data_IF_463018467147
#
_entry.id   IF_463018467147
#
_cell.length_a   1.000
_cell.length_b   1.000
_cell.length_c   1.000
_cell.angle_alpha   90.00
_cell.angle_beta   90.00
_cell.angle_gamma   90.00
#
_symmetry.space_group_name_H-M   'P 1'
#
loop_
_entity.id
_entity.type
_entity.pdbx_description
1 polymer ?
#
# COMPACT_ATOMS: atom_id res chain seq x y z
N UNK A 1 -23.06 -18.77 2.88
CA UNK A 1 -21.67 -18.16 2.19
C UNK A 1 -21.06 -16.78 2.82
N UNK A 2 -22.34 -15.75 3.23
CA UNK A 2 -21.40 -14.87 4.27
C UNK A 2 -20.47 -14.88 5.14
N UNK A 3 -20.29 -15.71 5.71
CA UNK A 3 -19.56 -15.94 7.00
C UNK A 3 -17.56 -16.41 6.25
N UNK A 4 -18.19 -17.16 5.07
CA UNK A 4 -17.15 -17.27 4.09
C UNK A 4 -15.80 -16.34 3.51
N UNK A 5 -17.12 -15.90 3.30
CA UNK A 5 -16.34 -14.39 2.47
C UNK A 5 -16.01 -13.62 3.20
N UNK A 6 -16.72 -13.58 4.62
CA UNK A 6 -16.15 -12.62 6.10
C UNK A 6 -15.01 -12.96 6.15
N UNK A 7 -14.49 -14.23 6.69
CA UNK A 7 -13.31 -15.12 6.68
C UNK A 7 -11.95 -15.00 5.50
N UNK A 8 -12.33 -14.35 4.28
CA UNK A 8 -11.10 -15.06 3.31
C UNK A 8 -10.95 -13.23 3.13
N UNK A 9 -12.04 -12.24 3.14
CA UNK A 9 -11.65 -10.84 3.73
C UNK A 9 -10.56 -10.49 4.78
N UNK A 10 -10.82 -11.55 6.06
CA UNK A 10 -9.88 -11.32 7.07
C UNK A 10 -8.56 -11.97 6.87
N UNK A 11 -8.65 -12.95 6.13
CA UNK A 11 -7.05 -13.64 5.56
C UNK A 11 -6.45 -13.09 5.05
N UNK A 12 -6.63 -12.52 3.70
CA UNK A 12 -6.29 -11.31 2.98
C UNK A 12 -5.80 -10.10 3.32
N UNK A 13 -6.80 -9.69 4.48
CA UNK A 13 -6.28 -8.21 5.27
C UNK A 13 -4.68 -8.59 6.19
N UNK A 14 -4.87 -9.78 6.45
CA UNK A 14 -4.25 -10.47 7.24
C UNK A 14 -2.81 -10.63 6.61
N UNK A 15 -2.77 -11.04 5.39
CA UNK A 15 -1.99 -11.02 4.61
C UNK A 15 -1.38 -9.94 4.30
N UNK A 16 -1.47 -9.25 3.47
CA UNK A 16 -1.75 -7.47 2.81
C UNK A 16 -0.89 -7.01 3.92
N UNK A 17 -1.16 -6.81 5.32
CA UNK A 17 -0.87 -6.39 6.72
C UNK A 17 0.48 -6.57 7.33
N UNK A 18 0.39 -8.67 7.01
CA UNK A 18 1.41 -9.16 7.80
C UNK A 18 2.56 -9.29 6.81
N UNK A 19 2.61 -8.90 5.12
CA UNK A 19 3.95 -8.78 4.64
C UNK A 19 4.48 -7.48 4.83
N UNK A 20 4.65 -6.56 5.45
CA UNK A 20 4.73 -5.30 5.72
C UNK A 20 5.34 -4.50 7.22
N UNK A 21 4.08 -5.67 8.09
CA UNK A 21 4.00 -4.77 9.30
C UNK A 21 4.29 -5.78 10.25
N UNK A 22 5.39 -6.96 10.08
CA UNK A 22 4.65 -8.10 11.34
C UNK A 22 6.00 -7.61 11.60
N UNK A 23 6.19 -8.04 12.73
CA UNK A 23 7.36 -7.53 13.94
C UNK A 23 8.58 -8.27 13.52
N UNK A 24 9.57 -7.92 13.62
CA UNK A 24 10.93 -8.72 12.88
C UNK A 24 11.32 -9.99 13.86
N UNK A 25 10.34 -10.16 14.79
CA UNK A 25 10.18 -11.52 15.67
C UNK A 25 9.29 -12.65 15.21
N UNK A 26 8.56 -11.38 14.47
CA UNK A 26 7.15 -12.82 14.22
C UNK A 26 7.51 -13.43 13.13
N UNK A 27 7.68 -14.88 13.74
CA UNK A 27 8.66 -15.79 12.60
C UNK A 27 7.48 -16.20 12.15
N UNK A 28 6.64 -15.84 10.53
CA UNK A 28 5.87 -16.38 9.62
C UNK A 28 6.78 -16.98 8.81
N UNK A 29 6.99 -18.08 8.21
CA UNK A 29 7.89 -18.54 7.57
C UNK A 29 7.27 -18.31 6.04
N UNK A 30 6.57 -18.09 6.17
CA UNK A 30 5.85 -17.65 4.41
C UNK A 30 5.92 -16.24 4.29
N UNK A 31 6.40 -15.75 5.15
CA UNK A 31 6.57 -14.22 4.61
C UNK A 31 7.88 -13.38 5.40
N UNK A 32 8.58 -14.19 5.71
CA UNK A 32 10.07 -13.59 6.03
C UNK A 32 10.81 -13.77 4.83
N UNK A 33 10.54 -13.87 3.89
CA UNK A 33 11.27 -13.67 2.36
C UNK A 33 10.67 -12.40 2.44
N UNK A 34 9.81 -11.68 2.06
CA UNK A 34 9.31 -10.32 2.24
C UNK A 34 9.03 -9.36 2.99
N UNK A 35 9.65 -9.65 4.44
CA UNK A 35 9.94 -8.99 5.19
C UNK A 35 11.69 -8.59 5.45
N UNK A 36 12.35 -9.58 5.00
CA UNK A 36 13.70 -9.50 4.71
C UNK A 36 14.09 -8.88 3.29
N UNK A 37 13.57 -8.63 2.57
CA UNK A 37 13.40 -7.98 1.11
C UNK A 37 13.04 -6.04 1.74
N UNK A 38 12.17 -6.20 2.13
CA UNK A 38 12.01 -4.99 2.57
C UNK A 38 12.71 -4.13 3.50
N UNK A 39 13.68 -5.27 4.12
CA UNK A 39 14.80 -4.60 5.75
C UNK A 39 15.75 -4.28 4.52
N UNK A 40 16.35 -5.26 3.68
CA UNK A 40 17.23 -4.90 3.27
C UNK A 40 17.40 -3.79 2.39
N UNK A 41 16.03 -3.31 1.41
CA UNK A 41 15.89 -2.01 0.46
C UNK A 41 15.97 -0.89 1.61
N UNK A 42 15.45 -0.96 3.03
CA UNK A 42 15.31 0.30 3.60
C UNK A 42 17.10 0.57 3.94
N UNK A 43 17.60 -0.44 4.89
CA UNK A 43 19.00 -0.48 5.41
C UNK A 43 19.90 0.05 3.53
N UNK A 44 19.65 -0.63 2.39
CA UNK A 44 20.28 -0.82 1.42
C UNK A 44 20.18 1.30 0.87
N UNK A 45 19.03 1.42 1.13
CA UNK A 45 18.63 2.78 0.72
C UNK A 45 19.19 3.97 1.18
N UNK A 46 19.52 3.47 2.93
CA UNK A 46 20.03 4.22 4.14
C UNK A 46 18.53 4.98 4.62
N UNK A 47 17.83 4.69 4.91
CA UNK A 47 16.43 5.22 5.32
C UNK A 47 16.55 5.53 6.64
N UNK A 48 16.14 6.84 6.45
CA UNK A 48 15.60 7.67 7.65
C UNK A 48 14.82 7.23 7.99
N UNK A 49 13.88 7.20 9.63
CA UNK A 49 12.89 6.76 10.05
C UNK A 49 11.53 7.14 9.50
N UNK A 50 11.47 8.28 9.29
CA UNK A 50 9.99 8.86 8.53
C UNK A 50 10.26 8.37 6.92
N UNK A 51 11.45 8.12 6.02
CA UNK A 51 11.51 7.33 4.92
C UNK A 51 10.66 6.38 4.71
N UNK A 52 11.57 5.41 6.05
CA UNK A 52 11.35 3.77 6.25
C UNK A 52 9.38 3.86 6.05
N UNK A 53 9.35 4.35 7.45
CA UNK A 53 7.71 4.71 7.62
C UNK A 53 7.11 5.25 6.18
N UNK A 54 7.28 5.79 5.56
CA UNK A 54 6.48 6.38 3.77
C UNK A 54 6.28 5.07 3.06
N UNK A 55 7.97 4.80 2.95
CA UNK A 55 7.99 3.18 2.01
C UNK A 55 7.49 1.88 2.45
N UNK A 56 7.09 1.81 4.00
CA UNK A 56 5.97 0.52 4.45
C UNK A 56 4.67 1.17 3.88
N UNK A 57 4.12 2.33 4.23
CA UNK A 57 2.69 2.91 3.85
C UNK A 57 2.61 2.79 2.44
N UNK A 58 3.26 3.32 1.20
CA UNK A 58 3.40 2.95 0.26
C UNK A 58 3.02 1.81 -0.46
N UNK A 59 3.62 0.66 0.31
CA UNK A 59 3.71 -0.76 -0.32
C UNK A 59 2.33 -1.61 0.88
N UNK A 60 1.96 -0.80 1.86
CA UNK A 60 0.65 -1.09 2.06
C UNK A 60 -0.54 -0.37 0.94
N UNK A 61 -0.67 0.48 0.60
CA UNK A 61 -1.37 0.88 -0.22
C UNK A 61 -1.46 0.19 -1.55
N UNK A 62 -0.15 -0.74 -1.74
CA UNK A 62 0.06 -0.92 -2.94
C UNK A 62 -0.63 -2.83 -2.64
N UNK A 63 -0.19 -3.01 -2.21
CA UNK A 63 -0.34 -4.55 -1.05
C UNK A 63 -2.16 -4.57 -1.18
N UNK A 64 -2.68 -3.49 -0.90
CA UNK A 64 -4.22 -3.16 -0.92
C UNK A 64 -5.05 -3.15 -2.42
N UNK A 65 -3.91 -2.72 -3.21
CA UNK A 65 -4.51 -2.35 -4.49
C UNK A 65 -3.98 -4.39 -5.23
N UNK A 66 -2.68 -4.95 -5.08
CA UNK A 66 -2.62 -5.92 -5.39
C UNK A 66 -3.75 -7.29 -4.95
N UNK A 67 -3.94 -7.44 -3.74
CA UNK A 67 -4.85 -8.11 -3.57
C UNK A 67 -6.29 -8.05 -3.83
N UNK A 68 -6.92 -6.88 -4.18
CA UNK A 68 -7.61 -5.86 -4.74
C UNK A 68 -7.90 -6.83 -6.16
N UNK A 69 -6.85 -6.40 -7.08
CA UNK A 69 -6.53 -6.95 -8.14
C UNK A 69 -6.91 -8.27 -8.25
N UNK A 70 -5.88 -9.30 -7.64
CA UNK A 70 -6.20 -10.52 -7.66
C UNK A 70 -7.43 -11.23 -7.11
N UNK A 71 -8.52 -11.04 -6.14
CA UNK A 71 -9.67 -11.13 -5.77
C UNK A 71 -10.69 -10.76 -7.68
N UNK A 72 -10.73 -10.15 -8.06
CA UNK A 72 -10.95 -8.98 -8.85
C UNK A 72 -10.92 -10.29 -10.56
N UNK A 73 -9.16 -11.14 -10.57
CA UNK A 73 -9.18 -12.03 -11.03
C UNK A 73 -9.80 -13.55 -11.23
N UNK A 74 -10.53 -13.50 -9.88
CA UNK A 74 -10.69 -14.64 -9.57
C UNK A 74 -12.12 -15.25 -9.57
N UNK A 75 -12.69 -13.85 -9.01
CA UNK A 75 -14.28 -13.67 -9.03
C UNK A 75 -15.19 -12.91 -9.92
N UNK A 76 -15.53 -13.76 -10.67
CA UNK A 76 -16.37 -12.97 -11.64
C UNK A 76 -17.51 -12.14 -11.81
N UNK A 77 -17.83 -12.12 -10.48
CA UNK A 77 -19.00 -11.22 -9.87
C UNK A 77 -18.62 -9.73 -9.87
N UNK A 78 -18.63 -8.88 -10.10
CA UNK A 78 -18.11 -7.44 -9.54
C UNK A 78 -19.01 -7.51 -8.04
N UNK A 79 -20.41 -7.49 -7.93
CA UNK A 79 -20.87 -7.43 -6.21
C UNK A 79 -20.44 -8.44 -5.71
N UNK A 80 -19.75 -9.67 -6.08
CA UNK A 80 -19.58 -10.69 -5.10
C UNK A 80 -17.54 -10.05 -4.49
N UNK A 81 -17.01 -9.60 -6.02
CA UNK A 81 -16.01 -9.25 -4.98
C UNK A 81 -15.66 -8.38 -4.57
N UNK A 82 -16.88 -6.84 -5.16
CA UNK A 82 -17.32 -6.09 -3.74
C UNK A 82 -17.71 -6.28 -2.50
N UNK A 83 -17.76 -7.80 -2.12
CA UNK A 83 -18.38 -8.25 -1.12
C UNK A 83 -16.99 -9.16 -0.30
N UNK A 84 -16.40 -9.15 -0.62
CA UNK A 84 -14.92 -9.51 -0.38
C UNK A 84 -13.89 -8.30 -0.21
N UNK A 85 -13.78 -7.58 -0.83
CA UNK A 85 -12.71 -6.36 -0.76
C UNK A 85 -13.21 -5.13 0.09
N UNK A 86 -14.39 -4.64 -0.11
CA UNK A 86 -14.99 -3.96 1.32
C UNK A 86 -14.48 -4.40 2.58
N UNK A 87 -14.90 -5.51 3.05
CA UNK A 87 -14.15 -5.64 4.74
C UNK A 87 -13.06 -6.30 4.35
N UNK A 88 -12.76 -6.30 3.40
CA UNK A 88 -10.87 -6.67 3.68
C UNK A 88 -9.99 -5.40 3.96
N UNK A 89 -10.46 -4.39 3.08
CA UNK A 89 -9.94 -2.81 3.21
C UNK A 89 -10.07 -2.39 4.70
N UNK A 90 -11.52 -2.69 5.25
CA UNK A 90 -11.38 -2.01 6.35
C UNK A 90 -11.11 -2.87 7.79
N UNK A 91 -10.92 -4.36 7.46
CA UNK A 91 -9.83 -5.14 8.67
C UNK A 91 -8.80 -4.65 8.28
N UNK A 92 -7.86 -4.22 7.22
CA UNK A 92 -6.69 -3.86 6.95
C UNK A 92 -6.60 -2.67 8.05
N UNK A 93 -7.60 -1.75 7.62
CA UNK A 93 -7.04 -0.66 8.26
C UNK A 93 -7.22 -0.43 9.89
N UNK A 94 -8.23 -1.46 10.68
CA UNK A 94 -8.30 -1.82 11.62
C UNK A 94 -7.18 -2.25 12.11
N UNK A 95 -7.20 -3.38 11.92
CA UNK A 95 -4.98 -3.86 12.33
C UNK A 95 -4.40 -3.28 11.79
N UNK A 96 -4.22 -2.05 11.66
CA UNK A 96 -2.87 -0.96 10.86
C UNK A 96 -3.15 -0.19 12.03
N UNK A 97 -4.62 -0.06 12.52
CA UNK A 97 -4.42 0.82 13.46
C UNK A 97 -4.38 0.70 15.19
N UNK A 98 -4.80 -1.15 15.35
CA UNK A 98 -4.73 -1.86 16.37
C UNK A 98 -2.87 -2.13 16.75
N UNK A 99 -2.24 -2.25 15.87
CA UNK A 99 -1.02 -2.48 15.91
C UNK A 99 -0.09 -1.13 15.95
N UNK A 100 -0.18 0.08 16.20
CA UNK A 100 0.64 0.84 15.79
C UNK A 100 -0.10 1.81 17.27
N UNK A 101 -1.67 1.03 17.83
CA UNK A 101 -1.79 1.40 18.97
C UNK A 101 -1.05 0.44 20.46
N UNK A 102 -0.43 -0.68 19.87
CA UNK A 102 0.50 -1.74 20.89
C UNK A 102 2.07 -0.98 21.16
N UNK A 103 2.25 0.02 20.21
CA UNK A 103 3.45 0.07 20.50
C UNK A 103 3.85 1.31 21.54
N UNK A 104 2.77 1.71 21.88
CA UNK A 104 2.88 3.27 23.12
C UNK A 104 1.38 3.14 23.62
N UNK A 105 1.15 4.48 24.46
CA UNK A 105 0.12 4.93 25.30
C UNK A 105 -0.55 5.49 24.64
N UNK A 106 -1.74 5.63 24.79
CA UNK A 106 -3.39 6.16 23.80
C UNK A 106 -3.34 8.02 23.83
N UNK A 107 -2.72 8.41 24.66
CA UNK A 107 -1.91 9.82 24.68
C UNK A 107 -0.98 10.06 23.67
N UNK A 108 -0.15 9.06 23.27
CA UNK A 108 1.39 9.16 22.82
C UNK A 108 0.71 9.26 20.87
N UNK A 109 -0.61 8.48 20.55
CA UNK A 109 -1.29 7.57 19.77
C UNK A 109 -2.33 9.39 19.35
N UNK A 110 -2.73 10.02 20.19
CA UNK A 110 -3.61 11.10 20.07
C UNK A 110 -2.58 12.73 19.49
N UNK A 111 -1.40 12.43 19.76
CA UNK A 111 -0.60 13.50 19.65
C UNK A 111 0.07 13.54 18.38
N UNK A 112 0.35 12.44 17.65
CA UNK A 112 0.93 11.94 16.42
C UNK A 112 -0.28 12.42 15.58
N UNK A 113 -0.25 13.25 15.73
CA UNK A 113 -0.41 14.31 14.04
C UNK A 113 0.51 13.90 13.24
N UNK A 114 0.58 13.37 11.59
CA UNK A 114 1.10 12.71 11.06
C UNK A 114 0.81 13.92 9.82
N UNK A 115 1.90 14.85 9.73
CA UNK A 115 1.67 16.03 8.48
C UNK A 115 2.16 15.29 6.93
N UNK A 116 0.96 15.57 6.80
CA UNK A 116 0.57 14.65 5.02
C UNK A 116 1.56 15.38 4.04
N UNK A 117 2.01 16.52 3.66
CA UNK A 117 3.18 17.04 3.48
C UNK A 117 4.61 15.99 3.09
N UNK A 118 4.85 15.21 4.82
CA UNK A 118 5.86 14.62 4.52
C UNK A 118 6.01 13.46 3.73
N UNK A 119 4.50 13.01 3.00
CA UNK A 119 4.56 11.80 2.59
C UNK A 119 4.07 11.70 1.38
N UNK A 120 3.98 13.01 0.76
CA UNK A 120 3.59 13.73 -0.67
C UNK A 120 4.98 13.89 -1.43
N UNK A 121 5.73 12.84 -2.16
CA UNK A 121 7.18 13.50 -2.28
C UNK A 121 7.39 14.40 -3.89
N UNK A 122 5.58 13.95 -4.68
CA UNK A 122 5.71 14.40 -6.33
C UNK A 122 5.05 15.85 -6.14
N UNK A 123 5.26 16.51 -6.71
CA UNK A 123 4.68 18.10 -6.60
C UNK A 123 3.72 18.25 -7.99
N UNK A 124 2.97 16.94 -8.72
CA UNK A 124 2.30 16.76 -9.76
C UNK A 124 0.91 16.05 -8.92
N UNK A 125 1.23 15.51 -7.77
CA UNK A 125 0.41 14.81 -6.54
C UNK A 125 -0.18 15.52 -5.72
N UNK A 126 0.60 16.41 -4.98
CA UNK A 126 0.74 17.80 -4.18
C UNK A 126 0.09 18.46 -4.36
N UNK A 127 -0.21 19.26 -5.74
CA UNK A 127 -1.49 20.00 -6.36
C UNK A 127 -2.38 19.18 -6.46
N UNK A 128 -2.43 18.30 -7.27
CA UNK A 128 -4.32 17.45 -7.14
C UNK A 128 -4.73 17.01 -5.65
N UNK A 129 -4.25 16.69 -4.70
CA UNK A 129 -4.69 16.18 -3.44
C UNK A 129 -4.80 17.92 -2.42
N UNK A 130 -4.15 18.61 -2.62
CA UNK A 130 -4.33 20.23 -2.48
C UNK A 130 -5.87 20.68 -3.14
N UNK A 131 -5.74 20.69 -4.46
CA UNK A 131 -6.99 21.11 -4.95
C UNK A 131 -8.08 20.18 -4.43
N UNK A 132 -8.63 19.17 -4.25
CA UNK A 132 -9.11 18.37 -3.97
C UNK A 132 -9.61 18.79 -2.38
N UNK A 133 -8.97 18.88 -1.83
CA UNK A 133 -9.28 19.50 -0.29
C UNK A 133 -9.37 20.97 0.03
N UNK A 134 -8.75 21.56 -1.03
CA UNK A 134 -9.52 23.16 -1.26
C UNK A 134 -10.95 23.26 -1.47
N UNK A 135 -11.51 22.18 -2.41
CA UNK A 135 -12.43 22.13 -2.95
C UNK A 135 -13.75 21.65 -1.64
N UNK A 136 -13.69 21.07 -0.71
CA UNK A 136 -14.60 20.60 0.14
C UNK A 136 -14.50 21.19 1.52
N UNK A 137 -13.59 22.01 1.75
CA UNK A 137 -13.44 23.05 2.64
C UNK A 137 -13.34 24.09 2.05
N UNK A 138 -13.81 24.75 1.06
CA UNK A 138 -13.46 26.57 0.48
C UNK A 138 -12.85 26.96 1.11
N UNK A 139 -11.40 26.64 1.28
CA UNK A 139 -10.03 27.68 2.17
C UNK A 139 -9.11 26.71 1.18
N UNK A 140 -7.91 27.94 1.35
CA UNK A 140 -6.47 27.93 1.04
C UNK A 140 -6.02 26.81 2.48
N UNK A 141 -5.25 25.56 1.58
CA UNK A 141 -4.46 24.97 2.90
C UNK A 141 -2.90 24.87 2.67
N UNK A 142 -2.65 24.89 3.67
CA UNK A 142 -1.23 24.44 3.84
C UNK A 142 -0.81 22.83 3.92
N UNK A 143 -0.59 22.46 3.06
CA UNK A 143 0.13 21.01 3.12
C UNK A 143 0.95 20.39 3.93
N UNK A 144 1.97 21.34 3.75
CA UNK A 144 3.26 20.74 4.61
C UNK A 144 2.96 20.83 6.01
N UNK A 145 1.79 21.86 6.45
CA UNK A 145 1.46 21.55 7.91
C UNK A 145 0.15 20.81 8.52
N UNK A 146 -0.14 20.32 7.28
CA UNK A 146 -2.02 19.66 7.93
C UNK A 146 -1.47 18.79 8.19
N UNK A 147 -2.15 18.68 9.24
CA UNK A 147 -2.16 17.27 10.58
C UNK A 147 -3.14 16.44 10.20
N UNK A 148 -2.77 15.05 10.44
CA UNK A 148 -3.77 13.91 10.07
C UNK A 148 -3.47 13.02 11.05
N UNK A 149 -4.61 12.08 11.09
CA UNK A 149 -4.70 10.62 11.76
C UNK A 149 -4.04 9.69 10.55
N UNK A 150 -3.25 8.39 10.46
CA UNK A 150 -3.14 7.16 9.78
C UNK A 150 -4.39 6.99 9.20
N UNK A 151 -5.31 6.56 9.35
CA UNK A 151 -6.10 6.31 8.47
C UNK A 151 -6.82 7.16 7.53
N UNK A 152 -6.93 8.62 8.01
CA UNK A 152 -7.69 9.44 7.15
C UNK A 152 -5.92 9.78 5.62
N UNK A 153 -4.97 9.58 6.49
CA UNK A 153 -3.57 9.85 5.99
C UNK A 153 -3.55 8.52 4.10
N UNK A 154 -3.72 7.21 4.63
CA UNK A 154 -4.17 6.18 4.20
C UNK A 154 -5.41 6.63 2.90
N UNK A 155 -6.34 6.66 3.60
CA UNK A 155 -7.48 6.95 2.93
C UNK A 155 -7.21 8.20 1.43
N UNK A 156 -6.51 8.76 2.10
CA UNK A 156 -6.33 10.33 1.23
C UNK A 156 -5.59 9.77 0.16
N UNK A 157 -4.53 9.42 0.02
CA UNK A 157 -3.46 8.87 -0.43
C UNK A 157 -4.44 7.60 -1.68
N UNK A 158 -4.36 6.99 -1.41
CA UNK A 158 -5.15 5.42 -1.62
C UNK A 158 -5.55 5.97 -3.39
N UNK A 159 -7.00 6.46 -3.19
CA UNK A 159 -6.99 6.81 -4.35
C UNK A 159 -6.32 7.26 -5.91
N UNK A 160 -5.32 8.29 -5.24
CA UNK A 160 -4.42 8.84 -6.08
C UNK A 160 -3.05 7.61 -6.12
N UNK A 161 -2.28 6.96 -5.77
CA UNK A 161 -1.43 5.83 -5.48
C UNK A 161 -2.01 5.02 -6.66
N UNK A 162 -3.22 4.87 -6.42
CA UNK A 162 -3.75 3.42 -7.05
C UNK A 162 -4.50 3.78 -8.89
N UNK A 163 -4.53 5.36 -8.67
CA UNK A 163 -4.57 5.60 -10.16
C UNK A 163 -3.53 5.58 -11.33
N UNK A 164 -2.82 5.83 -10.46
CA UNK A 164 -1.11 6.11 -10.99
C UNK A 164 -0.50 4.49 -11.26
N UNK A 165 -1.19 3.33 -10.53
CA UNK A 165 -0.88 2.10 -10.82
C UNK A 165 -1.08 1.56 -11.65
N UNK A 166 -2.49 2.01 -12.00
CA UNK A 166 -3.46 1.44 -13.09
C UNK A 166 -3.25 2.02 -14.33
N UNK A 167 -2.84 3.57 -14.43
CA UNK A 167 -2.56 3.88 -15.89
C UNK A 167 -0.84 3.10 -15.95
N UNK A 168 -0.41 2.88 -15.02
CA UNK A 168 1.27 2.25 -14.96
C UNK A 168 0.97 0.79 -16.00
N UNK A 169 0.23 0.15 -15.56
CA UNK A 169 -0.37 -0.80 -15.95
C UNK A 169 -0.81 -0.96 -17.29
N UNK A 170 -1.32 -0.07 -17.85
CA UNK A 170 -2.02 0.50 -18.71
C UNK A 170 -0.94 0.99 -20.24
N UNK A 171 -0.06 1.37 -19.87
CA UNK A 171 0.80 1.59 -20.49
C UNK A 171 2.56 1.15 -20.09
N UNK A 172 2.26 -0.24 -19.57
CA UNK A 172 3.24 -0.91 -18.89
C UNK A 172 4.84 -1.36 -20.35
N UNK A 173 4.55 -1.03 -21.38
CA UNK A 173 5.76 -1.30 -22.62
C UNK A 173 5.83 -2.62 -22.49
N UNK A 174 7.18 -3.26 -22.91
CA UNK A 174 7.63 -4.66 -22.87
C UNK A 174 7.94 -5.21 -21.84
N UNK A 175 8.23 -4.26 -20.40
CA UNK A 175 8.59 -5.30 -19.56
C UNK A 175 7.79 -5.55 -18.54
N UNK A 176 6.70 -5.05 -18.68
CA UNK A 176 5.25 -6.26 -17.78
C UNK A 176 4.91 -5.07 -16.48
N UNK A 177 3.20 -5.62 -16.29
CA UNK A 177 3.12 -4.91 -14.97
C UNK A 177 3.76 -4.26 -14.11
N UNK A 178 4.68 -5.43 -13.70
CA UNK A 178 5.55 -5.10 -11.79
C UNK A 178 6.51 -4.61 -12.35
N UNK A 179 7.36 -4.43 -13.36
CA UNK A 179 8.05 -3.50 -13.68
C UNK A 179 7.71 -1.58 -13.50
N UNK A 180 6.44 -1.57 -14.31
CA UNK A 180 5.76 -0.33 -14.66
C UNK A 180 5.19 0.19 -13.41
N UNK A 181 4.49 -0.96 -12.19
CA UNK A 181 4.28 -0.64 -10.96
C UNK A 181 5.63 -0.02 -10.36
N UNK A 182 6.04 -0.70 -10.00
CA UNK A 182 7.90 -0.56 -9.45
C UNK A 182 8.49 0.89 -9.79
N UNK A 183 8.09 1.44 -10.77
CA UNK A 183 8.45 2.65 -11.89
C UNK A 183 7.49 3.67 -10.84
N UNK A 184 6.11 3.74 -10.97
CA UNK A 184 5.51 4.53 -10.60
C UNK A 184 5.26 4.84 -9.13
N UNK A 185 5.69 3.05 -8.09
CA UNK A 185 5.88 3.19 -6.74
C UNK A 185 6.91 4.23 -6.15
N UNK A 186 8.51 3.84 -7.17
CA UNK A 186 9.57 4.20 -7.12
C UNK A 186 9.52 6.38 -6.77
N UNK A 187 8.87 6.66 -8.09
CA UNK A 187 8.66 8.38 -7.71
C UNK A 187 7.47 8.44 -7.15
N UNK A 188 6.42 7.57 -6.28
CA UNK A 188 5.49 7.87 -5.70
C UNK A 188 6.91 8.48 -4.09
N UNK A 189 7.33 7.18 -3.78
CA UNK A 189 8.07 7.35 -2.39
C UNK A 189 9.85 8.29 -2.64
N UNK A 190 9.80 8.57 -3.76
CA UNK A 190 11.31 9.68 -3.91
C UNK A 190 10.88 10.85 -4.56
N UNK A 191 9.67 11.27 -5.11
CA UNK A 191 9.55 12.06 -5.94
C UNK A 191 10.46 12.36 -6.89
N UNK A 192 11.31 11.35 -7.54
CA UNK A 192 12.28 11.72 -8.61
C UNK A 192 11.73 11.14 -9.63
N UNK A 193 11.00 11.34 -10.61
CA UNK A 193 10.55 11.28 -12.13
C UNK A 193 11.70 10.65 -13.36
N UNK A 194 12.50 10.68 -13.06
CA UNK A 194 14.13 10.03 -13.35
C UNK A 194 14.44 8.81 -13.43
N UNK A 195 13.90 7.61 -14.11
CA UNK A 195 13.65 6.65 -14.14
C UNK A 195 14.92 5.86 -14.21
N UNK A 196 16.36 6.65 -14.35
CA UNK A 196 17.60 6.29 -14.62
C UNK A 196 18.29 6.12 -13.28
N UNK A 197 18.10 7.14 -12.45
CA UNK A 197 18.82 7.44 -10.99
C UNK A 197 18.37 6.73 -10.57
N UNK A 198 16.86 5.89 -10.32
CA UNK A 198 16.60 4.65 -9.44
C UNK A 198 16.39 3.08 -9.76
N UNK A 199 17.08 3.07 -11.49
CA UNK A 199 16.90 1.47 -12.14
C UNK A 199 16.96 0.54 -11.06
N UNK A 200 18.43 0.39 -10.30
CA UNK A 200 18.28 -0.70 -9.32
C UNK A 200 17.27 -0.81 -8.47
N UNK A 201 16.65 -0.02 -8.00
CA UNK A 201 15.56 -0.03 -6.44
C UNK A 201 14.51 -0.41 -7.40
N UNK A 202 13.83 0.31 -8.80
CA UNK A 202 13.12 -0.46 -9.70
C UNK A 202 13.15 -1.82 -9.65
N UNK A 203 14.48 -2.57 -10.26
CA UNK A 203 14.09 -4.04 -11.03
C UNK A 203 14.23 -4.26 -9.08
N UNK A 204 14.65 -4.10 -8.12
CA UNK A 204 14.28 -4.75 -7.00
C UNK A 204 13.08 -4.40 -6.15
N UNK A 205 12.27 -3.69 -6.77
CA UNK A 205 10.74 -3.76 -6.29
C UNK A 205 9.63 -4.36 -7.40
N UNK A 206 10.05 -4.52 -8.47
CA UNK A 206 9.60 -5.14 -9.40
C UNK A 206 9.59 -7.00 -9.03
N UNK A 207 10.32 -7.18 -8.86
CA UNK A 207 10.84 -8.60 -8.01
C UNK A 207 10.25 -8.86 -6.89
N UNK A 208 10.25 -8.04 -5.88
CA UNK A 208 9.10 -7.59 -4.51
C UNK A 208 7.86 -7.77 -4.91
N UNK A 209 7.53 -7.44 -5.67
CA UNK A 209 6.34 -7.01 -6.22
C UNK A 209 5.62 -8.15 -7.08
N UNK A 210 6.54 -8.66 -7.82
CA UNK A 210 5.71 -9.72 -8.55
C UNK A 210 6.04 -11.06 -7.88
N UNK A 211 6.64 -11.08 -6.47
CA UNK A 211 6.33 -12.17 -5.21
C UNK A 211 5.29 -11.91 -4.86
N UNK A 212 4.61 -10.46 -4.39
CA UNK A 212 3.75 -10.41 -3.24
C UNK A 212 2.67 -10.51 -4.44
N UNK A 213 2.64 -10.13 -5.84
CA UNK A 213 1.34 -10.59 -6.64
C UNK A 213 1.09 -12.28 -6.58
N UNK A 214 2.07 -12.58 -6.75
CA UNK A 214 1.93 -14.41 -6.56
C UNK A 214 1.21 -14.99 -5.46
N UNK A 215 1.68 -14.30 -3.96
CA UNK A 215 0.97 -14.55 -3.05
C UNK A 215 -0.10 -14.47 -2.97
N UNK A 216 -0.47 -13.15 -3.22
CA UNK A 216 -1.86 -12.91 -3.52
C UNK A 216 -2.91 -14.04 -4.59
N UNK A 217 -2.32 -14.10 -5.79
CA UNK A 217 -3.18 -14.78 -6.91
C UNK A 217 -2.91 -16.15 -6.49
N UNK A 218 -2.26 -16.84 -6.16
CA UNK A 218 -1.74 -17.95 -5.18
C UNK A 218 -3.13 -18.10 -4.39
N UNK A 219 -3.04 -17.21 -3.30
CA UNK A 219 -4.47 -17.30 -2.40
C UNK A 219 -6.01 -17.17 -2.95
N UNK A 220 -6.00 -16.44 -3.81
CA UNK A 220 -7.29 -16.31 -4.39
C UNK A 220 -7.63 -17.44 -5.90
N UNK A 221 -6.72 -18.02 -6.40
CA UNK A 221 -6.48 -19.32 -6.89
C UNK A 221 -6.69 -20.07 -6.44
N UNK A 222 -6.93 -20.42 -4.90
CA UNK A 222 -7.13 -21.91 -4.07
C UNK A 222 -8.08 -21.81 -2.85
N UNK A 223 -8.33 -20.60 -3.41
CA UNK A 223 -10.08 -20.07 -2.58
C UNK A 223 -11.44 -19.58 -3.16
N UNK A 224 -11.38 -19.07 -4.69
CA UNK A 224 -12.08 -18.84 -5.38
C UNK A 224 -12.37 -19.53 -6.69
N UNK A 225 -10.95 -20.15 -7.00
CA UNK A 225 -11.08 -20.85 -8.93
C UNK A 225 -11.61 -22.24 -8.01
N UNK A 226 -13.45 -22.07 -9.09
CA UNK A 226 -14.32 -23.38 -9.12
C UNK A 226 -13.68 -24.27 -8.60
N UNK A 227 -13.85 -25.19 -8.19
CA UNK A 227 -13.64 -26.48 -8.41
C UNK A 227 -14.71 -27.33 -9.16
#
# INVERSE_FOLDING_TARGET
MKNIKEKYSKELACIAFGLVWLPEDATNPNFEFVTNCITDIIKDQQFNKLEAFRFKLDLSLLNIFLAMYAVNLYVDNENEAKEIIDPMRKYFLDMFEADYSKVKTKEQFEQQNIILGDFIQRESERRLIKAEIESIIHKNVDIDNMKMNHRSLLDMLYPYRVAGYKQAIETQGNLGPMFSIAQEFSRHFTGNENDKDNGWLVVRLSLLFGYISTIFTEYCRHNFSRK
#
